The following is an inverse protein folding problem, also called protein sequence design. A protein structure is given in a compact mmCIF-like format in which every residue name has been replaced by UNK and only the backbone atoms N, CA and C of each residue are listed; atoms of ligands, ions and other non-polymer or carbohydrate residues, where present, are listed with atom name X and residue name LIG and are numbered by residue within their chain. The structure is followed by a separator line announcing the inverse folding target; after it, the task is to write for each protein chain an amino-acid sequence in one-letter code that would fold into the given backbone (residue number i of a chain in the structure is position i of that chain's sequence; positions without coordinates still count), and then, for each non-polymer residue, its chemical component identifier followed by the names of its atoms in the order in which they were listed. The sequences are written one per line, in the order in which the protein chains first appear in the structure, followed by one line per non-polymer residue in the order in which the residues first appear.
data_IF_641663782832
#
_entry.id   IF_641663782832
#
_cell.length_a   1.000
_cell.length_b   1.000
_cell.length_c   1.000
_cell.angle_alpha   90.00
_cell.angle_beta   90.00
_cell.angle_gamma   90.00
#
_symmetry.space_group_name_H-M   'P 1'
#
loop_
_entity.id
_entity.type
_entity.pdbx_description
1 polymer ?
#
# COMPACT_ATOMS: atom_id res chain seq x y z
N UNK A 1 3.56 -7.52 19.42
CA UNK A 1 2.57 -6.74 18.57
C UNK A 1 2.39 -6.69 17.28
N UNK A 2 1.39 -7.18 16.43
CA UNK A 2 0.95 -7.82 15.14
C UNK A 2 1.10 -6.15 14.66
N UNK A 3 2.10 -6.24 13.71
CA UNK A 3 1.74 -4.91 12.79
C UNK A 3 0.64 -5.23 11.50
N UNK A 4 -0.56 -4.65 12.26
CA UNK A 4 -1.77 -4.57 11.49
C UNK A 4 -1.90 -3.48 10.63
N UNK A 5 -2.58 -2.98 9.69
CA UNK A 5 -2.41 -2.01 8.73
C UNK A 5 -4.05 -1.43 8.77
N UNK A 6 -4.04 0.04 8.93
CA UNK A 6 -5.03 0.77 9.35
C UNK A 6 -5.43 1.98 7.96
N UNK A 7 -6.85 2.11 7.31
CA UNK A 7 -6.97 3.05 6.58
C UNK A 7 -6.87 3.99 6.90
N UNK A 8 -6.10 4.91 6.56
CA UNK A 8 -5.42 6.20 6.97
C UNK A 8 -6.45 6.71 6.11
N UNK A 9 -6.75 6.76 5.06
CA UNK A 9 -7.32 8.19 3.83
C UNK A 9 -8.57 7.24 3.15
N UNK A 10 -9.82 7.06 2.55
CA UNK A 10 -10.42 6.63 1.73
C UNK A 10 -11.35 7.70 1.18
N UNK A 11 -11.41 8.18 -0.11
CA UNK A 11 -11.95 8.97 -0.59
C UNK A 11 -12.53 8.34 -2.26
N UNK A 12 -13.62 8.18 -2.95
CA UNK A 12 -13.45 8.15 -4.27
C UNK A 12 -12.42 7.52 -5.21
N UNK A 13 -11.90 8.82 -5.09
CA UNK A 13 -10.61 8.23 -6.12
C UNK A 13 -8.81 7.80 -5.01
N UNK A 14 -9.00 7.66 -4.34
CA UNK A 14 -7.67 7.60 -3.61
C UNK A 14 -8.42 5.99 -2.19
N UNK A 15 -7.62 5.28 -1.94
CA UNK A 15 -7.69 4.44 -0.57
C UNK A 15 -6.02 4.68 -0.31
N UNK A 16 -6.07 4.67 0.99
CA UNK A 16 -4.10 4.92 1.16
C UNK A 16 -4.30 3.98 2.98
N UNK A 17 -3.55 2.99 3.16
CA UNK A 17 -3.34 2.61 4.56
C UNK A 17 -1.66 2.48 5.11
N UNK A 18 -1.89 2.95 6.55
CA UNK A 18 -0.76 2.69 6.88
C UNK A 18 -0.91 1.71 7.88
N UNK A 19 0.71 1.15 7.91
CA UNK A 19 0.89 0.12 9.20
C UNK A 19 1.15 0.62 10.55
N UNK A 20 0.78 0.28 11.55
CA UNK A 20 0.48 0.84 12.76
C UNK A 20 2.02 1.30 13.57
N UNK A 21 3.27 0.89 12.95
CA UNK A 21 4.20 1.32 13.57
C UNK A 21 4.98 2.67 12.79
N UNK A 22 4.05 3.09 11.66
CA UNK A 22 3.98 4.26 11.16
C UNK A 22 5.05 4.00 9.24
N UNK A 23 6.03 3.15 9.48
CA UNK A 23 7.26 2.73 8.82
C UNK A 23 6.75 2.37 7.13
N UNK A 24 5.23 1.99 7.31
CA UNK A 24 5.08 1.53 5.55
C UNK A 24 3.80 1.83 5.19
N UNK A 25 3.47 2.69 3.84
CA UNK A 25 2.44 3.19 3.49
C UNK A 25 1.60 2.46 1.99
N UNK A 26 0.77 2.14 1.74
CA UNK A 26 0.14 1.64 0.25
C UNK A 26 -0.87 2.19 0.06
N UNK A 27 -0.96 3.06 -1.09
CA UNK A 27 -1.70 3.71 -1.46
C UNK A 27 -2.13 3.67 -2.77
N UNK A 28 -3.66 2.87 -2.97
CA UNK A 28 -4.53 2.90 -4.34
C UNK A 28 -4.84 4.30 -5.05
N UNK A 29 -4.77 4.65 -5.90
CA UNK A 29 -5.31 5.65 -6.98
C UNK A 29 -5.99 5.90 -7.77
N UNK A 30 -7.27 6.32 -8.53
CA UNK A 30 -7.74 6.07 -9.61
C UNK A 30 -7.00 7.52 -10.03
N UNK A 31 -6.56 7.33 -11.56
CA UNK A 31 -6.52 8.73 -12.29
C UNK A 31 -7.07 9.05 -13.17
N UNK A 32 -7.55 10.25 -13.66
CA UNK A 32 -8.04 10.86 -14.64
C UNK A 32 -8.70 9.84 -15.73
N UNK A 33 -7.68 9.03 -16.11
CA UNK A 33 -7.66 8.26 -17.52
C UNK A 33 -8.68 7.11 -17.07
N UNK A 34 -9.31 6.56 -15.82
CA UNK A 34 -9.86 5.47 -15.66
C UNK A 34 -8.73 3.90 -14.68
N UNK A 35 -8.14 4.53 -14.92
CA UNK A 35 -6.46 3.51 -14.69
C UNK A 35 -6.26 3.46 -13.00
N UNK A 36 -5.65 2.91 -12.11
CA UNK A 36 -5.06 2.51 -11.11
C UNK A 36 -3.59 2.44 -10.83
N UNK A 37 -3.64 3.52 -9.81
CA UNK A 37 -1.88 3.21 -9.33
C UNK A 37 -1.55 2.85 -8.16
N UNK A 38 -0.82 1.66 -7.68
CA UNK A 38 -0.52 1.35 -6.20
C UNK A 38 1.11 1.32 -6.09
N UNK A 39 0.83 2.17 -5.29
CA UNK A 39 2.22 2.95 -4.85
C UNK A 39 2.29 2.15 -3.32
N UNK A 40 3.65 0.99 -3.19
CA UNK A 40 4.25 0.71 -1.48
C UNK A 40 5.74 2.08 -1.50
N UNK A 41 5.07 2.89 -0.14
CA UNK A 41 6.60 3.32 0.61
C UNK A 41 6.74 2.77 1.72
N UNK A 42 7.95 1.96 2.08
CA UNK A 42 8.53 1.71 3.39
C UNK A 42 9.59 2.03 3.90
N UNK A 43 9.76 2.92 5.01
CA UNK A 43 10.56 3.65 5.70
C UNK A 43 10.91 2.72 6.48
N UNK A 44 12.74 2.52 7.05
CA UNK A 44 13.55 1.43 7.20
C UNK A 44 12.86 1.42 8.95
N UNK A 45 12.86 0.37 9.27
CA UNK A 45 13.88 -0.98 10.04
C UNK A 45 13.87 -2.13 9.80
N UNK A 46 14.18 -1.95 8.15
CA UNK A 46 14.36 -3.68 7.92
C UNK A 46 16.06 -3.86 7.29
N UNK A 47 16.94 -4.73 7.52
CA UNK A 47 18.43 -4.92 7.31
C UNK A 47 18.81 -4.25 6.33
N UNK A 48 17.84 -4.49 5.16
CA UNK A 48 18.26 -3.84 3.31
C UNK A 48 17.40 -2.64 2.71
N UNK A 49 17.53 -1.54 3.02
CA UNK A 49 17.08 -0.56 2.91
C UNK A 49 15.06 0.19 2.50
N UNK A 50 15.52 1.14 2.80
CA UNK A 50 14.06 1.80 1.77
C UNK A 50 13.37 1.06 0.72
N UNK A 51 12.61 0.32 0.77
CA UNK A 51 11.33 -0.07 -0.32
C UNK A 51 10.10 0.97 -0.87
N UNK A 52 10.72 1.48 -2.17
CA UNK A 52 9.61 2.27 -2.98
C UNK A 52 9.23 1.31 -4.04
N UNK A 53 7.68 0.89 -4.30
CA UNK A 53 7.02 0.54 -5.15
C UNK A 53 6.13 1.14 -5.69
N UNK A 54 6.03 1.03 -7.64
CA UNK A 54 4.79 1.30 -7.86
C UNK A 54 4.48 0.43 -8.91
N UNK A 55 3.28 0.34 -9.15
CA UNK A 55 2.65 -0.70 -9.92
C UNK A 55 1.13 0.22 -10.82
N UNK A 56 0.65 0.06 -12.01
CA UNK A 56 -0.35 0.83 -12.57
C UNK A 56 -1.11 -1.01 -12.51
N UNK A 57 -2.49 -0.55 -12.99
CA UNK A 57 -3.39 -1.81 -13.26
C UNK A 57 -4.64 -1.12 -14.05
N UNK A 58 -5.24 -1.30 -14.93
CA UNK A 58 -6.40 -1.33 -15.64
C UNK A 58 -7.81 -0.96 -14.63
N UNK A 59 -8.07 -1.83 -13.22
CA UNK A 59 -8.96 -1.54 -12.98
C UNK A 59 -8.70 -2.20 -11.21
N UNK A 60 -9.93 -1.50 -10.58
CA UNK A 60 -9.49 -1.05 -9.05
C UNK A 60 -9.95 -2.42 -8.43
N UNK A 61 -10.14 -3.11 -8.61
CA UNK A 61 -9.99 -4.54 -8.27
C UNK A 61 -8.59 -5.40 -8.64
N UNK A 62 -7.93 -5.20 -9.48
CA UNK A 62 -6.70 -5.80 -9.57
C UNK A 62 -5.56 -4.70 -8.80
N UNK A 63 -5.52 -3.54 -8.63
CA UNK A 63 -4.89 -2.59 -7.72
C UNK A 63 -5.37 -2.51 -6.31
N UNK A 64 -6.90 -3.39 -6.02
CA UNK A 64 -6.36 -3.13 -4.17
C UNK A 64 -6.10 -4.40 -4.16
N UNK A 65 -6.67 -5.63 -5.21
CA UNK A 65 -5.90 -7.12 -4.64
C UNK A 65 -4.37 -6.95 -4.64
N UNK A 66 -3.53 -6.54 -5.53
CA UNK A 66 -1.81 -5.91 -5.11
C UNK A 66 -1.61 -5.04 -3.54
N UNK A 67 -2.47 -4.15 -3.50
CA UNK A 67 -2.52 -3.28 -2.10
C UNK A 67 -2.48 -4.34 -1.11
N UNK A 68 -3.47 -5.48 -0.96
CA UNK A 68 -3.48 -6.48 -0.24
C UNK A 68 -2.36 -7.41 -0.10
N UNK A 69 -1.69 -7.93 -1.36
CA UNK A 69 -0.87 -8.60 -1.51
C UNK A 69 0.65 -7.74 -0.51
N UNK A 70 0.48 -6.75 -1.08
CA UNK A 70 1.89 -5.66 -0.13
C UNK A 70 1.72 -5.30 1.47
N UNK A 71 0.24 -5.46 1.27
CA UNK A 71 -0.22 -5.30 3.12
C UNK A 71 0.65 -6.37 3.49
N UNK A 72 0.02 -7.62 3.20
CA UNK A 72 0.40 -9.30 3.95
C UNK A 72 1.95 -9.35 3.75
N UNK A 73 2.29 -9.14 2.38
CA UNK A 73 3.97 -9.45 2.57
C UNK A 73 5.01 -8.35 3.26
N UNK A 74 4.65 -7.26 3.62
CA UNK A 74 5.00 -6.41 4.40
C UNK A 74 4.17 -5.86 5.59
N UNK A 75 3.61 -7.29 6.02
CA UNK A 75 2.99 -7.21 7.88
C UNK A 75 4.45 -7.67 8.25
N UNK A 76 5.34 -7.39 9.46
CA UNK A 76 6.21 -7.81 9.89
C UNK A 76 5.79 -9.01 10.73
N UNK A 77 5.45 -10.11 10.56
CA UNK A 77 5.35 -12.05 11.54
C UNK A 77 6.71 -11.39 12.78
N UNK A 78 6.41 -11.98 13.99
CA UNK A 78 7.42 -11.77 14.60
C UNK A 78 8.18 -13.17 14.75
#
# INVERSE_FOLDING_TARGET
METEWTVSREDDTITEWQRSDGYATVRVRERGDGAYVVRLDVMEQAVDGRVYERERYPDRETATARAAEWRTAYTLAE
#
